data_IF_584443394952
#
_entry.id   IF_584443394952
#
_cell.length_a   1.000
_cell.length_b   1.000
_cell.length_c   1.000
_cell.angle_alpha   90.00
_cell.angle_beta   90.00
_cell.angle_gamma   90.00
#
_symmetry.space_group_name_H-M   'P 1'
#
loop_
_entity.id
_entity.type
_entity.pdbx_description
1 polymer ?
#
# COMPACT_ATOMS: atom_id res chain seq x y z
N UNK A 1 37.98 -12.33 -72.47
CA UNK A 1 39.73 -12.00 -72.33
C UNK A 1 39.31 -10.55 -71.10
N UNK A 2 39.22 -10.55 -69.96
CA UNK A 2 39.17 -9.49 -69.25
C UNK A 2 39.99 -9.87 -68.19
N UNK A 3 41.20 -9.21 -67.86
CA UNK A 3 42.17 -9.54 -66.64
C UNK A 3 41.37 -8.98 -65.44
N UNK A 4 41.56 -9.45 -64.12
CA UNK A 4 41.12 -8.68 -63.05
C UNK A 4 42.76 -8.21 -62.43
N UNK A 5 41.96 -6.74 -62.03
CA UNK A 5 43.08 -5.74 -61.66
C UNK A 5 43.38 -6.13 -60.08
N UNK A 6 45.18 -6.02 -59.83
CA UNK A 6 45.30 -6.21 -58.50
C UNK A 6 45.07 -5.52 -57.60
N UNK A 7 44.71 -6.19 -56.25
CA UNK A 7 44.18 -6.61 -55.08
C UNK A 7 45.34 -5.44 -54.48
N UNK A 8 44.84 -4.02 -53.70
CA UNK A 8 45.76 -3.42 -53.04
C UNK A 8 46.42 -3.93 -52.02
N UNK A 9 47.52 -4.05 -51.39
CA UNK A 9 47.95 -4.57 -49.88
C UNK A 9 47.88 -3.52 -48.87
N UNK A 10 46.66 -2.87 -48.97
CA UNK A 10 47.49 -1.47 -47.83
C UNK A 10 46.14 -1.51 -46.77
N UNK A 11 45.44 -3.12 -46.88
CA UNK A 11 44.48 -2.98 -45.68
C UNK A 11 44.93 -4.28 -44.73
N UNK A 12 45.75 -4.20 -44.36
CA UNK A 12 46.04 -5.58 -43.51
C UNK A 12 47.18 -5.08 -42.01
N UNK A 13 46.70 -3.29 -41.85
CA UNK A 13 47.15 -3.22 -40.52
C UNK A 13 46.25 -1.88 -39.85
N UNK A 14 45.15 -2.60 -39.40
CA UNK A 14 44.17 -1.72 -38.90
C UNK A 14 43.03 -2.80 -38.04
N UNK A 15 43.28 -4.04 -38.13
CA UNK A 15 42.88 -5.07 -36.91
C UNK A 15 43.93 -5.05 -35.35
N UNK A 16 43.45 -4.33 -34.46
CA UNK A 16 43.80 -4.32 -33.37
C UNK A 16 42.94 -5.08 -32.87
N UNK A 17 42.99 -6.05 -31.91
CA UNK A 17 42.31 -6.91 -31.69
C UNK A 17 41.74 -5.95 -30.20
N UNK A 18 40.63 -5.77 -30.51
CA UNK A 18 39.49 -4.68 -29.14
C UNK A 18 40.00 -5.92 -27.75
N UNK A 19 40.81 -4.72 -26.90
CA UNK A 19 41.36 -4.42 -25.82
C UNK A 19 40.12 -5.11 -25.00
N UNK A 20 40.96 -6.20 -24.68
CA UNK A 20 39.93 -6.83 -23.11
C UNK A 20 39.42 -5.74 -22.21
N UNK A 21 38.24 -5.34 -22.59
CA UNK A 21 37.65 -4.24 -21.59
C UNK A 21 37.86 -4.85 -20.13
N UNK A 22 39.33 -4.23 -19.35
CA UNK A 22 39.36 -4.39 -18.04
C UNK A 22 38.41 -4.15 -17.12
N UNK A 23 38.10 -5.36 -16.36
CA UNK A 23 37.17 -5.84 -15.65
C UNK A 23 37.48 -4.86 -14.58
N UNK A 24 37.32 -3.93 -14.28
CA UNK A 24 36.92 -2.78 -13.08
C UNK A 24 37.14 -3.71 -12.04
N UNK A 25 37.82 -3.65 -10.98
CA UNK A 25 38.02 -3.82 -9.77
C UNK A 25 37.01 -4.01 -8.91
N UNK A 26 36.16 -5.02 -8.80
CA UNK A 26 35.34 -4.57 -7.45
C UNK A 26 35.47 -3.59 -6.60
N UNK A 27 34.36 -2.57 -6.60
CA UNK A 27 34.87 -1.02 -5.96
C UNK A 27 34.80 -1.83 -4.33
N UNK A 28 35.24 -1.50 -3.46
CA UNK A 28 35.75 -1.49 -1.67
C UNK A 28 34.09 -1.07 -1.66
N UNK A 29 33.23 -1.62 -0.81
CA UNK A 29 32.29 -1.04 -0.15
C UNK A 29 32.73 0.03 0.55
N UNK A 30 32.10 1.48 -0.15
CA UNK A 30 31.87 2.69 0.72
C UNK A 30 31.28 2.76 1.80
N UNK A 31 31.52 3.24 3.24
CA UNK A 31 31.21 3.51 4.46
C UNK A 31 29.75 3.87 4.32
N UNK A 32 29.28 4.79 3.18
CA UNK A 32 27.99 4.41 2.65
C UNK A 32 27.12 3.63 2.38
N UNK A 33 27.76 2.11 1.67
CA UNK A 33 27.71 0.78 1.64
C UNK A 33 27.47 0.18 2.99
N UNK A 34 28.05 0.24 3.47
CA UNK A 34 28.32 -0.56 5.29
C UNK A 34 27.23 -0.12 5.65
N UNK A 35 26.63 0.91 5.92
CA UNK A 35 25.66 1.83 6.82
C UNK A 35 24.05 1.25 6.02
N UNK A 36 24.06 1.44 5.03
CA UNK A 36 22.75 0.91 4.13
C UNK A 36 22.62 -0.69 4.08
N UNK A 37 23.91 -1.40 4.28
CA UNK A 37 23.78 -2.59 4.51
C UNK A 37 22.95 -3.18 5.91
N UNK A 38 23.60 -2.11 7.08
CA UNK A 38 23.42 -2.73 8.48
C UNK A 38 22.03 -1.82 8.59
N UNK A 39 21.66 -0.86 8.31
CA UNK A 39 19.93 0.04 7.84
C UNK A 39 19.06 -1.19 7.80
N UNK A 40 19.35 -1.52 6.40
CA UNK A 40 18.51 -2.70 5.87
C UNK A 40 18.60 -4.05 6.77
N UNK A 41 19.56 -4.12 7.59
CA UNK A 41 19.63 -5.75 8.10
C UNK A 41 18.55 -5.17 9.62
N UNK A 42 19.00 -3.64 10.32
CA UNK A 42 18.55 -3.30 11.14
C UNK A 42 16.98 -2.68 11.03
N UNK A 43 16.60 -2.54 10.13
CA UNK A 43 15.01 -2.25 10.29
C UNK A 43 14.02 -3.11 10.38
N UNK A 44 13.98 -4.32 10.19
CA UNK A 44 12.70 -4.89 10.31
C UNK A 44 12.94 -5.37 11.84
N UNK A 45 13.83 -5.53 12.18
CA UNK A 45 13.95 -5.39 14.12
C UNK A 45 13.44 -4.48 14.67
N UNK A 46 13.77 -3.39 14.36
CA UNK A 46 12.71 -1.78 14.63
C UNK A 46 11.60 -1.45 14.60
N UNK A 47 11.05 -2.42 13.25
CA UNK A 47 9.88 -2.51 12.72
C UNK A 47 9.17 -2.94 13.67
N UNK A 48 9.60 -4.64 13.85
CA UNK A 48 8.88 -5.34 15.11
C UNK A 48 8.70 -5.15 16.17
N UNK A 49 9.81 -4.15 16.77
CA UNK A 49 9.86 -3.74 17.94
C UNK A 49 8.81 -2.74 18.07
N UNK A 50 8.59 -1.73 17.20
CA UNK A 50 7.81 -0.52 17.46
C UNK A 50 6.72 -0.80 17.11
N UNK A 51 6.37 -2.10 16.03
CA UNK A 51 5.10 -2.78 16.29
C UNK A 51 4.29 -3.26 17.66
N UNK A 52 5.46 -3.85 18.31
CA UNK A 52 5.50 -4.37 19.59
C UNK A 52 4.80 -3.66 20.98
N UNK A 53 5.71 -2.41 20.61
CA UNK A 53 5.71 -1.21 21.62
C UNK A 53 4.45 -0.47 21.28
N UNK A 54 4.14 -0.35 19.65
CA UNK A 54 2.81 0.67 19.82
C UNK A 54 1.53 -0.80 20.39
N UNK A 55 1.52 -1.82 20.01
CA UNK A 55 0.42 -2.79 20.76
C UNK A 55 -0.01 -2.55 21.96
N UNK A 56 1.51 -2.36 22.75
CA UNK A 56 1.62 -2.34 23.96
C UNK A 56 1.17 -0.52 24.91
N UNK A 57 1.62 0.31 23.82
CA UNK A 57 1.01 1.63 24.65
C UNK A 57 -0.74 1.34 24.27
N UNK A 58 -1.23 0.99 22.92
CA UNK A 58 -2.62 1.09 22.75
C UNK A 58 -3.22 -0.19 23.42
N UNK A 59 -3.04 -0.98 24.54
CA UNK A 59 -3.79 -1.92 25.15
C UNK A 59 -3.19 -2.16 26.69
N UNK A 60 -2.57 -1.52 26.68
CA UNK A 60 -2.18 -1.63 28.51
C UNK A 60 -3.03 -0.79 29.55
N UNK A 61 -3.73 0.69 28.71
CA UNK A 61 -4.96 0.83 29.49
C UNK A 61 -6.03 0.17 29.53
N UNK A 62 -6.61 -0.49 28.89
CA UNK A 62 -7.54 -1.50 28.79
C UNK A 62 -7.57 -2.67 29.24
N UNK A 63 -8.46 -3.29 29.85
CA UNK A 63 -8.82 -3.80 31.05
C UNK A 63 -8.48 -5.75 29.82
N UNK A 64 -7.33 -6.21 29.81
CA UNK A 64 -6.88 -7.36 29.22
C UNK A 64 -8.27 -8.47 29.20
N UNK A 65 -8.98 -8.76 30.02
CA UNK A 65 -10.12 -9.70 30.57
C UNK A 65 -11.30 -9.21 29.78
N UNK A 66 -11.53 -7.79 29.80
CA UNK A 66 -12.74 -7.41 28.85
C UNK A 66 -12.59 -7.48 27.54
N UNK A 67 -11.74 -6.88 27.03
CA UNK A 67 -11.22 -7.45 25.67
C UNK A 67 -11.02 -8.78 25.04
N UNK A 68 -10.45 -9.95 25.83
CA UNK A 68 -10.34 -10.87 25.67
C UNK A 68 -11.70 -11.68 25.74
N UNK A 69 -12.57 -11.24 26.75
CA UNK A 69 -14.06 -11.98 26.87
C UNK A 69 -14.55 -11.48 25.47
N UNK A 70 -14.36 -10.23 24.79
CA UNK A 70 -15.11 -9.70 23.72
C UNK A 70 -14.51 -10.67 22.14
N UNK A 71 -13.18 -10.45 22.45
CA UNK A 71 -12.76 -11.67 21.40
C UNK A 71 -13.13 -13.08 21.67
N UNK A 72 -13.46 -13.27 22.49
CA UNK A 72 -13.86 -14.76 22.99
C UNK A 72 -15.48 -14.92 22.43
N UNK A 73 -16.13 -14.11 22.06
CA UNK A 73 -17.70 -14.07 21.28
C UNK A 73 -17.29 -14.13 19.81
N UNK A 74 -15.95 -14.03 19.38
CA UNK A 74 -15.82 -14.26 17.84
C UNK A 74 -15.63 -16.17 17.44
N UNK A 75 -16.80 -16.20 16.93
CA UNK A 75 -17.09 -17.50 16.36
C UNK A 75 -16.05 -17.74 15.28
N UNK A 76 -15.41 -19.32 15.51
CA UNK A 76 -14.50 -19.39 14.08
C UNK A 76 -14.94 -18.62 12.76
N UNK A 77 -16.08 -18.79 12.56
CA UNK A 77 -16.54 -18.15 11.29
C UNK A 77 -16.08 -16.89 10.96
N UNK A 78 -16.48 -16.13 12.07
CA UNK A 78 -15.39 -14.32 11.76
C UNK A 78 -14.48 -13.89 11.99
N UNK A 79 -13.47 -15.02 12.69
CA UNK A 79 -11.60 -15.18 12.29
C UNK A 79 -11.90 -15.07 10.79
N UNK A 80 -12.29 -16.44 10.85
CA UNK A 80 -12.01 -16.78 9.17
C UNK A 80 -12.11 -15.86 7.45
N UNK A 81 -13.11 -15.09 8.10
CA UNK A 81 -13.87 -13.90 7.32
C UNK A 81 -13.21 -13.06 7.54
N UNK A 82 -12.50 -13.04 8.80
CA UNK A 82 -11.82 -11.71 8.55
C UNK A 82 -10.37 -11.67 7.86
N UNK A 83 -9.22 -13.17 7.88
CA UNK A 83 -8.52 -13.16 7.41
C UNK A 83 -8.77 -13.53 6.08
N UNK A 84 -9.88 -13.82 5.16
CA UNK A 84 -10.22 -13.87 4.17
C UNK A 84 -10.35 -12.58 3.09
N UNK A 85 -11.03 -11.39 3.90
CA UNK A 85 -11.15 -9.98 3.68
C UNK A 85 -9.57 -9.43 3.74
N UNK A 86 -8.73 -9.54 4.70
CA UNK A 86 -7.68 -9.42 4.85
C UNK A 86 -6.54 -10.09 3.34
N UNK A 87 -6.98 -11.06 3.22
CA UNK A 87 -6.22 -11.71 2.13
C UNK A 87 -6.50 -11.34 0.69
N UNK A 88 -8.07 -10.45 0.44
CA UNK A 88 -8.67 -10.20 -0.71
C UNK A 88 -8.32 -8.60 -0.61
N UNK A 89 -7.92 -7.63 0.15
CA UNK A 89 -7.44 -6.48 0.29
C UNK A 89 -5.83 -6.75 -0.27
N UNK A 90 -4.97 -7.25 0.69
CA UNK A 90 -4.04 -7.52 -0.26
C UNK A 90 -3.96 -8.02 -1.98
N UNK A 91 -4.87 -9.01 -2.26
CA UNK A 91 -4.81 -9.16 -3.59
C UNK A 91 -5.74 -7.97 -4.14
N UNK A 92 -6.68 -7.15 -3.99
CA UNK A 92 -6.76 -6.00 -4.57
C UNK A 92 -5.79 -5.16 -4.99
N UNK A 93 -4.95 -4.90 -3.76
CA UNK A 93 -3.61 -4.15 -3.83
C UNK A 93 -2.71 -4.43 -4.94
N UNK A 94 -2.43 -5.36 -4.66
CA UNK A 94 -1.96 -6.61 -6.38
C UNK A 94 -2.30 -5.95 -7.79
N UNK A 95 -3.68 -5.84 -7.67
CA UNK A 95 -4.14 -6.03 -9.05
C UNK A 95 -3.95 -4.04 -9.29
N UNK A 96 -4.17 -3.43 -8.53
CA UNK A 96 -3.73 -1.56 -8.55
C UNK A 96 -2.20 -2.15 -9.09
N UNK A 97 -2.21 -2.29 -8.07
CA UNK A 97 -0.06 -2.10 -8.59
C UNK A 97 0.44 -3.22 -10.67
N UNK A 98 -0.29 -4.15 -10.64
CA UNK A 98 -0.27 -4.48 -11.78
C UNK A 98 -0.81 -3.12 -13.09
N UNK A 99 -1.91 -2.52 -12.74
CA UNK A 99 -2.17 -1.93 -13.48
C UNK A 99 -1.40 -0.03 -13.30
N UNK A 100 -0.88 -0.15 -12.22
CA UNK A 100 0.36 1.14 -12.24
C UNK A 100 1.38 1.12 -13.05
N UNK A 101 2.00 -0.80 -12.52
CA UNK A 101 3.22 -0.96 -13.67
C UNK A 101 2.78 -0.72 -14.78
N UNK A 102 1.49 -1.23 -15.69
CA UNK A 102 1.01 -1.21 -17.22
C UNK A 102 1.06 0.52 -17.66
N UNK A 103 0.73 1.18 -16.36
CA UNK A 103 0.40 2.82 -16.56
C UNK A 103 2.16 3.20 -16.95
N UNK A 104 2.68 2.73 -16.05
CA UNK A 104 4.39 3.07 -15.99
C UNK A 104 5.15 2.90 -17.12
N UNK A 105 4.55 2.25 -17.91
CA UNK A 105 4.81 1.57 -19.32
C UNK A 105 6.03 0.23 -18.54
N UNK A 106 5.93 -0.48 -17.70
CA UNK A 106 6.92 -1.70 -16.95
C UNK A 106 5.85 -3.10 -17.32
N UNK A 107 6.79 -3.91 -17.23
CA UNK A 107 6.52 -5.39 -17.41
C UNK A 107 6.83 -6.23 -16.76
N UNK A 108 6.05 -6.73 -15.65
CA UNK A 108 6.35 -7.65 -14.74
C UNK A 108 5.09 -8.89 -14.50
N UNK A 109 5.40 -10.12 -14.77
CA UNK A 109 3.97 -10.89 -14.72
C UNK A 109 3.91 -10.47 -13.41
N UNK A 110 2.54 -11.30 -13.31
CA UNK A 110 1.45 -11.19 -12.58
C UNK A 110 1.47 -11.72 -10.98
N UNK A 111 2.13 -12.90 -11.22
CA UNK A 111 2.47 -13.78 -9.84
C UNK A 111 3.77 -13.10 -8.97
N UNK A 112 4.57 -12.67 -9.80
CA UNK A 112 5.37 -11.10 -8.85
C UNK A 112 4.96 -10.14 -8.82
N UNK A 113 4.09 -9.72 -9.13
CA UNK A 113 3.10 -8.37 -8.93
C UNK A 113 2.85 -8.75 -7.40
N UNK A 114 1.96 -9.74 -7.41
CA UNK A 114 0.73 -10.15 -6.13
C UNK A 114 2.23 -10.13 -5.21
N UNK A 115 2.91 -10.83 -5.15
CA UNK A 115 3.56 -10.99 -4.19
C UNK A 115 4.97 -10.21 -4.15
N UNK A 116 5.17 -9.48 -4.99
CA UNK A 116 6.03 -8.24 -4.48
C UNK A 116 5.06 -7.09 -4.22
N UNK A 117 4.28 -6.98 -4.61
CA UNK A 117 3.01 -5.88 -4.06
C UNK A 117 2.63 -6.22 -2.40
N UNK A 118 2.34 -8.21 -1.95
CA UNK A 118 1.89 -8.20 -0.83
C UNK A 118 2.97 -7.81 -0.01
N UNK A 119 4.57 -7.87 -0.29
CA UNK A 119 5.52 -7.61 0.41
C UNK A 119 5.77 -6.13 1.12
N UNK A 120 5.82 -5.61 -0.50
CA UNK A 120 5.73 -4.15 0.02
C UNK A 120 4.66 -3.62 0.58
N UNK A 121 3.50 -3.74 0.29
CA UNK A 121 2.11 -3.47 1.45
C UNK A 121 2.61 -3.96 2.84
N UNK A 122 2.78 -4.91 3.28
CA UNK A 122 2.95 -5.74 4.36
C UNK A 122 3.77 -5.29 4.94
N UNK A 123 4.97 -4.41 4.58
CA UNK A 123 5.90 -3.87 5.40
C UNK A 123 5.81 -2.41 5.67
N UNK A 124 5.13 -1.95 4.50
CA UNK A 124 5.01 -0.70 4.68
C UNK A 124 3.89 0.08 5.49
N UNK A 125 2.71 -0.71 5.53
CA UNK A 125 1.61 -0.45 6.44
C UNK A 125 2.19 -0.43 7.73
N UNK A 126 3.03 -0.92 8.03
CA UNK A 126 3.48 -1.24 9.66
C UNK A 126 4.13 0.24 10.00
N UNK A 127 4.90 0.82 9.12
CA UNK A 127 5.89 1.56 8.88
C UNK A 127 5.95 3.39 9.20
N UNK A 128 4.62 3.15 8.79
CA UNK A 128 4.07 4.62 9.23
C UNK A 128 4.50 5.82 7.77
N UNK A 129 5.59 5.50 7.08
CA UNK A 129 5.95 5.82 5.87
C UNK A 129 5.52 5.44 4.57
N UNK A 130 4.26 4.97 4.33
CA UNK A 130 4.10 4.05 3.36
C UNK A 130 4.63 3.91 2.02
N UNK A 131 4.14 5.17 1.70
CA UNK A 131 5.09 5.83 0.03
C UNK A 131 6.57 5.03 0.08
N UNK A 132 6.75 6.13 0.78
CA UNK A 132 8.72 5.23 0.76
C UNK A 132 9.40 4.30 0.80
N UNK A 133 8.58 3.59 2.05
CA UNK A 133 8.94 2.17 2.22
C UNK A 133 8.50 1.25 1.54
N UNK A 134 7.34 1.45 0.70
CA UNK A 134 6.77 0.51 -0.16
C UNK A 134 7.12 0.61 -1.82
N UNK A 135 7.63 1.83 -1.85
CA UNK A 135 9.08 2.51 -2.70
C UNK A 135 10.00 1.44 -2.68
N UNK A 136 10.56 1.92 -1.86
CA UNK A 136 12.04 1.09 -1.45
C UNK A 136 12.04 -0.64 -2.06
N UNK A 137 11.01 -1.09 -1.07
CA UNK A 137 10.67 -2.33 -1.62
C UNK A 137 10.30 -2.83 -3.02
N UNK A 138 9.92 -2.32 -3.45
CA UNK A 138 9.15 -2.23 -4.93
C UNK A 138 10.38 -2.37 -5.75
N UNK A 139 11.14 -1.04 -5.74
CA UNK A 139 12.62 -0.84 -6.49
C UNK A 139 13.30 -2.32 -6.24
N UNK A 140 13.59 -2.51 -4.95
CA UNK A 140 14.35 -4.04 -4.94
C UNK A 140 13.96 -5.11 -5.56
N UNK A 141 12.84 -5.23 -5.54
CA UNK A 141 12.01 -6.79 -5.84
C UNK A 141 11.69 -6.19 -7.29
N UNK A 142 11.60 -5.51 -7.95
CA UNK A 142 11.16 -5.40 -9.70
C UNK A 142 12.33 -4.42 -10.50
N UNK A 143 13.68 -4.61 -9.64
CA UNK A 143 15.06 -4.36 -10.52
C UNK A 143 15.51 -5.60 -11.50
N UNK A 144 14.83 -6.81 -11.09
CA UNK A 144 15.26 -8.39 -11.14
C UNK A 144 14.69 -7.99 -13.46
N UNK A 145 13.31 -7.52 -12.89
CA UNK A 145 12.98 -7.11 -14.49
C UNK A 145 12.88 -6.12 -15.33
N UNK A 146 14.16 -5.35 -15.01
CA UNK A 146 14.33 -4.02 -15.74
C UNK A 146 13.14 -2.82 -15.81
N UNK A 147 12.61 -2.92 -14.39
CA UNK A 147 11.75 -1.72 -13.95
C UNK A 147 12.59 -0.61 -13.50
N UNK A 148 12.51 0.69 -13.75
CA UNK A 148 13.45 2.21 -13.33
C UNK A 148 13.06 2.66 -12.00
N UNK A 149 13.07 3.48 -11.23
CA UNK A 149 13.28 4.14 -9.99
C UNK A 149 12.17 4.98 -10.57
N UNK A 150 12.05 5.52 -11.50
CA UNK A 150 11.04 6.64 -11.95
C UNK A 150 9.69 5.72 -12.48
N UNK A 151 9.41 4.66 -13.27
CA UNK A 151 8.83 3.77 -13.27
C UNK A 151 8.47 3.42 -11.18
N UNK A 152 9.06 2.86 -10.74
CA UNK A 152 8.69 2.64 -9.44
C UNK A 152 8.10 3.75 -8.46
N UNK A 153 8.74 4.91 -8.82
CA UNK A 153 7.83 5.87 -8.42
C UNK A 153 6.32 6.50 -8.43
N UNK A 154 6.29 6.33 -10.47
CA UNK A 154 5.08 6.18 -10.96
C UNK A 154 3.88 5.34 -10.21
N UNK A 155 4.32 4.04 -10.46
CA UNK A 155 3.25 2.73 -9.62
C UNK A 155 3.28 3.36 -8.52
N UNK A 156 4.25 3.79 -7.64
CA UNK A 156 3.91 3.91 -6.10
C UNK A 156 3.01 5.06 -5.89
N UNK A 157 3.05 6.44 -6.65
CA UNK A 157 2.46 7.15 -6.99
C UNK A 157 0.90 7.15 -7.38
N UNK A 158 0.53 6.24 -8.76
CA UNK A 158 -0.59 5.59 -9.02
C UNK A 158 -1.40 4.52 -7.89
N UNK A 159 -0.78 3.88 -7.34
CA UNK A 159 -0.99 2.87 -5.99
C UNK A 159 -2.08 4.05 -4.97
N UNK A 160 -1.21 5.05 -4.64
CA UNK A 160 -1.31 5.90 -3.59
C UNK A 160 -2.55 6.87 -4.10
N UNK A 161 -2.62 7.35 -5.56
CA UNK A 161 -4.03 7.55 -5.84
C UNK A 161 -5.67 6.79 -5.86
N UNK A 162 -5.06 5.82 -5.90
CA UNK A 162 -5.89 4.94 -5.83
C UNK A 162 -6.84 4.16 -4.46
N UNK A 163 -5.69 4.43 -3.68
CA UNK A 163 -6.22 4.74 -2.21
C UNK A 163 -7.21 5.60 -2.13
N UNK A 164 -6.62 6.68 -2.06
CA UNK A 164 -7.50 8.39 -2.14
C UNK A 164 -8.71 8.81 -2.78
N UNK A 165 -8.36 8.18 -4.13
CA UNK A 165 -9.80 7.85 -4.49
C UNK A 165 -11.10 6.73 -3.89
N UNK A 166 -10.44 5.74 -3.99
CA UNK A 166 -11.32 4.70 -2.97
C UNK A 166 -11.65 5.23 -1.89
N UNK A 167 -11.15 5.79 -0.61
CA UNK A 167 -11.45 5.60 0.32
C UNK A 167 -12.07 6.95 0.50
N UNK A 168 -11.87 7.98 -0.49
CA UNK A 168 -12.78 9.10 -0.33
C UNK A 168 -14.18 8.92 -0.72
N UNK A 169 -14.25 7.79 -2.07
CA UNK A 169 -15.58 7.37 -2.74
C UNK A 169 -16.45 6.55 -1.33
N UNK A 170 -15.71 5.81 -0.87
CA UNK A 170 -16.66 5.40 0.27
C UNK A 170 -16.71 5.96 1.23
N UNK A 171 -16.11 7.02 2.12
CA UNK A 171 -16.48 7.50 2.90
C UNK A 171 -17.24 8.38 2.69
N UNK A 172 -17.55 9.44 1.58
CA UNK A 172 -18.06 10.13 0.84
C UNK A 172 -19.71 9.64 0.82
N UNK A 173 -19.86 8.40 0.26
CA UNK A 173 -20.61 7.61 -0.15
C UNK A 173 -21.37 7.44 1.31
N UNK A 174 -20.41 7.03 2.03
CA UNK A 174 -21.02 6.48 3.29
C UNK A 174 -22.00 7.38 4.27
N UNK A 175 -21.14 8.68 4.38
CA UNK A 175 -21.46 10.26 4.62
C UNK A 175 -23.00 10.29 3.99
N UNK A 176 -22.95 10.60 2.70
CA UNK A 176 -24.11 10.51 1.57
C UNK A 176 -25.55 9.77 1.84
N UNK A 177 -25.30 8.72 2.14
CA UNK A 177 -26.15 7.46 1.69
C UNK A 177 -26.90 7.23 3.78
N UNK A 178 -25.96 7.43 4.59
CA UNK A 178 -25.88 7.14 5.92
C UNK A 178 -27.78 8.37 6.10
N UNK A 179 -28.33 8.35 6.97
CA UNK A 179 -30.19 8.45 7.58
C UNK A 179 -29.59 9.65 8.32
N UNK A 180 -30.37 10.54 8.72
CA UNK A 180 -29.85 11.60 9.80
C UNK A 180 -29.82 11.15 11.43
N UNK A 181 -30.51 10.41 11.59
CA UNK A 181 -30.47 9.66 12.64
C UNK A 181 -29.28 8.60 12.91
N UNK A 182 -28.86 8.20 11.81
CA UNK A 182 -27.52 7.33 12.24
C UNK A 182 -26.41 8.02 12.36
N UNK A 183 -26.25 9.38 11.18
CA UNK A 183 -25.34 10.54 11.79
C UNK A 183 -25.27 11.02 12.93
N UNK A 184 -26.76 11.21 13.34
CA UNK A 184 -26.45 11.63 14.69
C UNK A 184 -26.37 10.72 16.43
N UNK A 185 -25.90 9.66 15.79
CA UNK A 185 -25.37 8.29 16.27
C UNK A 185 -23.56 8.79 16.91
N UNK A 186 -23.10 9.64 15.43
CA UNK A 186 -21.96 9.61 15.40
C UNK A 186 -21.67 11.30 15.74
N UNK A 187 -20.29 11.57 16.23
CA UNK A 187 -20.10 13.04 16.64
C UNK A 187 -20.12 14.07 15.65
N UNK A 188 -20.31 13.46 14.17
CA UNK A 188 -20.24 14.40 13.26
C UNK A 188 -21.59 15.14 12.89
N UNK A 189 -21.76 16.45 12.95
CA UNK A 189 -22.94 17.12 12.93
C UNK A 189 -23.47 16.81 11.50
N UNK A 190 -24.65 16.54 11.11
CA UNK A 190 -25.19 16.24 9.79
C UNK A 190 -24.89 17.13 8.55
N UNK A 191 -24.88 18.69 8.66
CA UNK A 191 -24.60 19.52 7.76
C UNK A 191 -22.96 19.10 7.28
N UNK A 192 -22.18 18.83 8.59
CA UNK A 192 -20.53 18.47 8.06
C UNK A 192 -20.29 17.25 7.57
N UNK A 193 -21.45 16.29 8.11
CA UNK A 193 -21.05 15.24 7.19
C UNK A 193 -21.52 15.46 5.43
N UNK A 194 -22.64 15.85 5.69
CA UNK A 194 -23.51 16.13 4.01
C UNK A 194 -22.38 17.08 2.60
N UNK A 195 -21.77 18.11 3.78
CA UNK A 195 -20.63 18.84 2.95
C UNK A 195 -19.50 17.88 3.04
N UNK A 196 -19.11 17.38 3.75
CA UNK A 196 -17.72 16.51 3.44
C UNK A 196 -17.79 15.64 2.24
N UNK A 197 -19.62 14.58 2.69
CA UNK A 197 -19.28 13.87 1.65
C UNK A 197 -19.70 13.82 0.07
N UNK A 198 -19.98 15.74 -0.34
CA UNK A 198 -20.10 16.03 -1.34
C UNK A 198 -18.64 15.99 -2.04
N UNK A 199 -17.80 16.88 -0.92
CA UNK A 199 -16.63 17.57 -1.26
C UNK A 199 -15.68 15.92 -1.58
N UNK A 200 -15.37 15.20 -1.24
CA UNK A 200 -15.01 14.12 -1.21
C UNK A 200 -15.12 13.20 -2.33
N UNK A 201 -16.86 13.18 -2.86
CA UNK A 201 -17.09 12.94 -4.02
C UNK A 201 -17.04 13.27 -5.15
N UNK A 202 -17.32 14.93 -5.19
CA UNK A 202 -16.96 16.09 -6.12
C UNK A 202 -15.22 16.15 -6.64
N UNK A 203 -14.36 15.60 -5.64
CA UNK A 203 -12.90 15.51 -6.59
C UNK A 203 -12.93 14.26 -7.04
N UNK A 204 -12.69 13.54 -6.59
CA UNK A 204 -12.87 12.50 -7.52
C UNK A 204 -13.43 12.35 -8.72
N UNK A 205 -15.21 12.64 -9.00
CA UNK A 205 -15.66 13.13 -9.92
C UNK A 205 -14.80 13.92 -10.79
N UNK A 206 -13.90 15.14 -10.38
CA UNK A 206 -13.42 16.56 -11.16
C UNK A 206 -11.88 15.66 -11.39
N UNK A 207 -11.39 14.47 -10.52
CA UNK A 207 -10.33 13.44 -11.14
C UNK A 207 -10.75 12.68 -11.74
N UNK A 208 -11.74 11.97 -11.92
CA UNK A 208 -11.99 11.50 -13.49
C UNK A 208 -12.07 12.07 -14.70
N UNK A 209 -12.79 12.90 -14.37
CA UNK A 209 -13.33 13.82 -15.44
C UNK A 209 -11.80 14.55 -16.15
N UNK A 210 -11.22 14.98 -15.43
CA UNK A 210 -9.83 15.55 -15.83
C UNK A 210 -9.38 14.62 -16.70
N UNK A 211 -8.86 13.12 -16.38
CA UNK A 211 -8.44 11.67 -16.89
C UNK A 211 -9.32 11.58 -17.99
N UNK A 212 -10.62 11.92 -18.43
CA UNK A 212 -11.49 11.82 -19.48
C UNK A 212 -11.00 12.67 -20.50
N UNK A 213 -11.34 14.18 -19.75
CA UNK A 213 -10.81 15.49 -21.09
C UNK A 213 -9.49 15.66 -21.75
N UNK A 214 -8.63 15.15 -20.53
CA UNK A 214 -6.91 15.51 -21.10
C UNK A 214 -6.32 14.73 -21.30
N UNK A 215 -6.78 13.22 -22.13
CA UNK A 215 -6.41 12.22 -23.07
C UNK A 215 -5.10 12.16 -23.71
N UNK A 216 -3.80 13.27 -23.32
CA UNK A 216 -2.86 13.53 -23.73
C UNK A 216 -1.85 14.02 -23.80
N UNK A 217 -1.72 15.11 -23.07
CA UNK A 217 -1.66 16.44 -22.94
C UNK A 217 -0.87 16.36 -21.39
N UNK A 218 0.55 16.25 -21.49
CA UNK A 218 1.11 16.07 -20.26
C UNK A 218 0.45 17.53 -19.53
N UNK A 219 0.31 17.15 -17.69
CA UNK A 219 0.37 18.22 -16.96
C UNK A 219 1.75 18.72 -16.42
N UNK A 220 2.40 20.15 -16.77
CA UNK A 220 2.73 20.82 -16.32
C UNK A 220 2.79 21.44 -15.00
N UNK A 221 3.18 20.64 -14.07
CA UNK A 221 3.03 20.90 -12.73
C UNK A 221 4.39 21.03 -11.51
N UNK A 222 4.58 21.79 -11.16
CA UNK A 222 6.18 22.15 -10.08
C UNK A 222 6.99 21.90 -11.12
N UNK A 223 7.39 22.01 -12.28
CA UNK A 223 8.10 21.52 -12.71
C UNK A 223 8.94 20.47 -13.74
N UNK A 224 7.50 19.77 -13.65
CA UNK A 224 7.49 17.95 -14.04
C UNK A 224 6.37 17.82 -15.00
N UNK A 225 6.84 16.98 -16.07
CA UNK A 225 5.83 16.64 -16.77
C UNK A 225 4.59 15.27 -16.10
N UNK A 226 3.53 15.88 -15.33
CA UNK A 226 2.85 14.28 -14.93
C UNK A 226 2.03 14.24 -16.08
N UNK A 227 1.97 12.61 -16.64
CA UNK A 227 0.75 12.17 -17.60
C UNK A 227 -0.27 11.34 -16.35
N UNK A 228 -0.95 11.98 -16.80
CA UNK A 228 -2.49 11.14 -16.11
C UNK A 228 -2.94 10.16 -17.07
N UNK A 229 -3.39 8.78 -15.68
CA UNK A 229 -3.98 7.48 -16.32
C UNK A 229 -4.87 8.19 -17.49
N UNK A 230 -5.53 6.88 -18.48
CA UNK A 230 -6.74 6.60 -19.02
C UNK A 230 -7.87 6.93 -18.44
N UNK A 231 -8.67 7.31 -18.71
CA UNK A 231 -9.92 7.10 -18.13
C UNK A 231 -10.20 5.95 -17.09
N UNK A 232 -9.78 4.65 -18.27
CA UNK A 232 -10.24 3.37 -18.12
C UNK A 232 -8.73 2.61 -16.44
N UNK A 233 -8.01 3.26 -16.62
CA UNK A 233 -7.43 2.98 -15.70
C UNK A 233 -7.74 3.45 -14.01
N UNK A 234 -8.23 5.10 -14.52
CA UNK A 234 -8.49 5.75 -13.59
C UNK A 234 -10.10 5.51 -12.84
N UNK A 235 -10.65 5.06 -13.74
CA UNK A 235 -11.92 3.90 -13.27
C UNK A 235 -11.72 2.87 -12.28
N UNK A 236 -10.55 2.12 -13.12
CA UNK A 236 -10.00 0.96 -12.47
C UNK A 236 -9.66 0.84 -11.07
N UNK A 237 -8.70 2.41 -11.04
CA UNK A 237 -8.28 2.75 -9.16
C UNK A 237 -9.42 2.86 -8.20
N UNK A 238 -10.57 3.73 -8.95
CA UNK A 238 -11.63 4.00 -8.69
C UNK A 238 -12.59 2.75 -7.81
N UNK A 239 -12.77 1.99 -9.07
CA UNK A 239 -13.08 0.67 -8.58
C UNK A 239 -12.68 -0.12 -7.35
N UNK A 240 -11.60 -0.14 -8.13
CA UNK A 240 -10.48 -1.15 -7.10
C UNK A 240 -10.19 -0.49 -5.49
N UNK A 241 -10.23 0.59 -5.47
CA UNK A 241 -9.68 1.29 -4.35
C UNK A 241 -10.87 1.40 -3.38
N UNK A 242 -12.39 1.49 -3.99
CA UNK A 242 -13.41 1.43 -2.85
C UNK A 242 -13.56 0.06 -2.53
N UNK A 243 -13.18 -0.88 -3.64
CA UNK A 243 -13.56 -2.11 -3.16
C UNK A 243 -12.53 -2.68 -2.04
N UNK A 244 -11.14 -2.56 -2.07
CA UNK A 244 -10.21 -2.52 -1.17
C UNK A 244 -10.74 -1.84 0.44
N UNK A 245 -10.55 -0.69 0.29
CA UNK A 245 -10.63 0.38 1.22
C UNK A 245 -11.71 -0.38 2.26
N UNK A 246 -13.19 -0.65 1.32
CA UNK A 246 -14.54 -1.33 2.00
C UNK A 246 -14.27 -2.67 2.95
N UNK A 247 -13.11 -3.81 1.50
CA UNK A 247 -12.62 -4.80 2.60
C UNK A 247 -11.79 -4.52 4.03
N UNK A 248 -11.50 -3.94 3.90
CA UNK A 248 -10.26 -3.41 4.96
C UNK A 248 -11.23 -2.49 6.23
N UNK A 249 -12.18 -2.02 5.79
CA UNK A 249 -12.93 -1.22 6.80
C UNK A 249 -14.41 -2.61 7.49
N UNK A 250 -14.53 -3.32 6.37
CA UNK A 250 -15.26 -4.81 6.71
C UNK A 250 -14.50 -5.61 7.37
N UNK A 251 -13.56 -5.46 7.99
CA UNK A 251 -12.52 -6.67 8.72
C UNK A 251 -12.77 -6.29 10.46
N UNK A 252 -12.72 -4.91 10.58
CA UNK A 252 -13.22 -4.04 12.05
C UNK A 252 -15.06 -4.70 12.31
N UNK A 253 -15.93 -4.46 11.21
CA UNK A 253 -16.82 -4.22 10.89
C UNK A 253 -17.77 -5.07 11.60
N UNK A 254 -17.48 -6.71 10.86
CA UNK A 254 -17.65 -7.81 11.17
C UNK A 254 -17.17 -8.70 12.25
N UNK A 255 -16.09 -7.86 13.47
CA UNK A 255 -15.73 -8.19 14.86
C UNK A 255 -16.35 -7.09 15.91
N UNK A 256 -16.80 -6.21 15.20
CA UNK A 256 -18.38 -6.02 16.43
C UNK A 256 -19.52 -6.82 16.41
N UNK A 257 -19.91 -6.40 17.23
CA UNK A 257 -21.11 -6.97 17.74
C UNK A 257 -22.31 -6.99 16.49
N UNK A 258 -23.08 -7.47 16.47
CA UNK A 258 -24.27 -7.18 15.73
C UNK A 258 -24.88 -6.23 15.82
N UNK A 259 -25.50 -5.20 14.67
CA UNK A 259 -26.96 -4.47 14.39
C UNK A 259 -26.05 -3.23 16.02
N UNK A 260 -24.63 -3.44 15.80
CA UNK A 260 -24.03 -2.17 16.77
C UNK A 260 -24.01 -0.86 15.86
N UNK A 261 -23.95 -0.68 14.66
CA UNK A 261 -23.34 0.30 13.70
C UNK A 261 -23.83 -0.25 12.19
N UNK A 262 -24.76 0.45 11.67
CA UNK A 262 -25.17 0.46 10.50
C UNK A 262 -23.67 0.42 9.37
N UNK A 263 -23.35 -0.34 8.35
CA UNK A 263 -21.97 -0.71 7.50
C UNK A 263 -21.54 0.81 6.75
N UNK A 264 -22.34 1.57 6.66
CA UNK A 264 -22.50 2.65 5.43
C UNK A 264 -22.32 4.00 6.42
N UNK A 265 -22.73 3.87 7.50
CA UNK A 265 -22.07 4.97 8.59
C UNK A 265 -21.04 4.53 9.20
N UNK A 266 -20.93 3.63 9.80
CA UNK A 266 -19.33 3.33 9.77
C UNK A 266 -17.79 3.51 8.91
N UNK A 267 -17.71 3.52 7.56
CA UNK A 267 -17.37 3.70 6.57
C UNK A 267 -16.77 5.12 6.51
N UNK A 268 -17.87 5.76 6.82
CA UNK A 268 -17.89 7.52 7.30
C UNK A 268 -16.64 7.36 8.43
N UNK A 269 -17.16 7.04 9.29
CA UNK A 269 -16.03 7.12 10.52
C UNK A 269 -14.92 6.51 9.93
N UNK A 270 -14.61 5.18 9.55
CA UNK A 270 -13.61 4.82 9.03
C UNK A 270 -13.01 5.51 8.07
N UNK A 271 -13.13 6.20 7.15
CA UNK A 271 -12.65 7.30 5.92
C UNK A 271 -11.92 8.28 6.80
N UNK A 272 -12.61 8.58 8.09
CA UNK A 272 -12.04 10.10 8.49
C UNK A 272 -11.01 9.38 9.42
N UNK A 273 -11.46 8.55 9.83
CA UNK A 273 -9.80 8.20 10.96
C UNK A 273 -9.02 7.15 10.39
N UNK A 274 -9.31 6.79 9.21
CA UNK A 274 -8.54 6.34 8.07
C UNK A 274 -7.20 7.48 7.27
N UNK A 275 -7.79 8.79 7.52
CA UNK A 275 -7.08 9.98 6.83
C UNK A 275 -6.17 10.93 7.78
N UNK A 276 -6.99 10.60 9.23
CA UNK A 276 -6.43 11.16 10.13
C UNK A 276 -5.12 10.66 10.70
N UNK A 277 -5.04 9.03 10.78
CA UNK A 277 -3.94 8.36 11.36
C UNK A 277 -2.86 8.51 9.99
N UNK A 278 -3.27 8.62 8.85
CA UNK A 278 -2.61 8.86 7.86
C UNK A 278 -1.70 10.42 8.03
N UNK A 279 -1.98 11.09 8.17
CA UNK A 279 -1.96 12.32 8.45
C UNK A 279 -1.20 12.93 9.26
N UNK A 280 -0.66 11.89 10.87
CA UNK A 280 -0.46 11.95 11.86
C UNK A 280 0.95 11.14 11.82
N UNK A 281 1.41 10.72 10.91
CA UNK A 281 2.70 9.99 10.66
C UNK A 281 3.28 8.84 11.43
N UNK A 282 2.03 8.86 12.41
CA UNK A 282 2.42 7.75 13.20
C UNK A 282 2.46 6.32 12.60
N UNK A 283 3.64 5.54 13.15
CA UNK A 283 3.58 4.55 12.68
C UNK A 283 2.28 3.34 12.47
N UNK A 284 1.64 3.29 11.83
CA UNK A 284 0.41 2.16 11.40
C UNK A 284 -0.75 3.10 11.59
N UNK A 285 -0.92 4.30 12.20
CA UNK A 285 -1.70 5.58 12.22
C UNK A 285 -1.76 5.27 14.08
N UNK A 286 -1.34 4.30 14.79
CA UNK A 286 -1.57 4.08 15.88
C UNK A 286 -2.03 4.83 17.10
N UNK A 287 -2.96 4.37 17.72
CA UNK A 287 -3.86 5.89 18.54
C UNK A 287 -4.76 6.60 17.79
N UNK A 288 -4.09 7.04 17.06
CA UNK A 288 -5.08 8.07 16.52
C UNK A 288 -6.17 8.03 15.56
N UNK A 289 -6.09 6.73 14.70
CA UNK A 289 -6.95 5.62 13.65
C UNK A 289 -7.92 5.41 15.18
N UNK A 290 -7.82 4.89 16.27
CA UNK A 290 -8.46 4.19 17.27
C UNK A 290 -9.09 5.22 17.99
N UNK A 291 -8.58 6.32 18.53
CA UNK A 291 -8.73 7.46 19.28
C UNK A 291 -9.75 8.04 18.39
N UNK A 292 -9.93 8.54 16.83
CA UNK A 292 -10.78 9.00 15.96
C UNK A 292 -12.01 8.45 15.79
N UNK A 293 -11.67 7.05 15.65
CA UNK A 293 -12.81 5.98 15.76
C UNK A 293 -13.82 6.09 16.85
N UNK A 294 -13.22 5.97 18.26
CA UNK A 294 -13.60 5.91 19.29
C UNK A 294 -14.51 7.24 19.70
N UNK A 295 -14.07 8.09 19.02
CA UNK A 295 -14.65 9.52 19.42
C UNK A 295 -16.21 9.49 18.33
N UNK A 296 -15.77 9.40 17.20
CA UNK A 296 -16.57 8.84 15.86
C UNK A 296 -17.86 8.21 16.62
N UNK A 297 -17.74 7.18 16.98
CA UNK A 297 -18.40 6.24 17.38
C UNK A 297 -18.93 5.89 18.56
N UNK A 298 -19.38 7.20 19.59
CA UNK A 298 -19.33 6.90 20.70
C UNK A 298 -20.89 6.24 21.18
N UNK A 299 -21.20 6.11 20.55
CA UNK A 299 -22.67 5.13 21.01
C UNK A 299 -22.04 3.74 20.80
N UNK A 300 -20.97 3.18 20.20
CA UNK A 300 -20.36 1.84 20.25
C UNK A 300 -19.81 1.85 21.69
N UNK A 301 -20.02 0.30 22.18
CA UNK A 301 -19.43 0.13 23.34
C UNK A 301 -18.09 0.09 23.49
N UNK A 302 -17.18 0.54 24.16
CA UNK A 302 -15.46 0.33 23.87
C UNK A 302 -15.00 -0.91 23.90
N UNK A 303 -15.13 -1.65 24.71
CA UNK A 303 -14.73 -2.75 24.89
C UNK A 303 -15.03 -3.88 23.82
N UNK A 304 -15.87 -3.95 23.11
CA UNK A 304 -15.85 -4.66 21.63
C UNK A 304 -15.30 -3.69 20.40
N UNK A 305 -15.42 -2.23 20.62
CA UNK A 305 -14.50 -1.59 19.56
C UNK A 305 -13.07 -1.79 19.59
N UNK A 306 -12.26 -1.92 21.04
CA UNK A 306 -11.16 -2.39 21.22
C UNK A 306 -10.73 -3.56 20.83
N UNK A 307 -11.66 -4.75 20.73
CA UNK A 307 -11.19 -6.35 20.48
C UNK A 307 -11.28 -5.63 19.02
N UNK A 308 -12.21 -5.07 18.57
CA UNK A 308 -12.58 -5.25 16.98
C UNK A 308 -11.02 -4.39 16.50
N UNK A 309 -10.32 -3.36 17.01
CA UNK A 309 -9.39 -2.57 16.46
C UNK A 309 -8.15 -3.54 16.41
N UNK A 310 -7.86 -4.42 17.72
CA UNK A 310 -7.12 -5.69 18.02
C UNK A 310 -7.12 -6.85 17.10
N UNK A 311 -8.49 -7.21 16.57
CA UNK A 311 -8.63 -8.33 15.74
C UNK A 311 -8.17 -7.63 14.19
N UNK A 312 -8.76 -6.66 13.86
CA UNK A 312 -7.91 -5.75 12.58
C UNK A 312 -6.31 -5.67 12.30
N UNK A 313 -5.96 -5.05 13.79
CA UNK A 313 -4.53 -5.26 13.80
C UNK A 313 -3.52 -6.35 13.37
N UNK A 314 -4.27 -7.71 14.14
CA UNK A 314 -3.36 -8.51 13.99
C UNK A 314 -3.90 -9.06 12.63
N UNK A 315 -5.10 -9.05 12.42
CA UNK A 315 -5.23 -9.60 10.68
C UNK A 315 -4.70 -8.73 9.63
N UNK A 316 -4.73 -8.03 10.01
CA UNK A 316 -4.39 -6.55 8.82
C UNK A 316 -2.87 -6.22 8.84
N UNK A 317 -2.32 -6.08 9.52
CA UNK A 317 -0.92 -5.54 10.12
C UNK A 317 0.13 -6.79 10.23
N UNK A 318 0.17 -7.42 11.19
CA UNK A 318 0.81 -8.18 12.24
C UNK A 318 1.03 -9.30 11.14
N UNK A 319 -0.27 -9.73 10.79
CA UNK A 319 -0.06 -11.46 10.02
C UNK A 319 0.79 -11.34 8.91
N UNK A 320 0.03 -10.50 7.92
CA UNK A 320 0.72 -9.97 6.53
C UNK A 320 2.67 -9.40 6.61
N UNK A 321 2.71 -8.87 8.40
CA UNK A 321 3.73 -8.45 8.39
C UNK A 321 4.93 -10.00 8.44
N UNK A 322 4.81 -10.71 8.91
CA UNK A 322 4.90 -11.97 9.88
C UNK A 322 5.44 -12.77 8.70
N UNK A 323 4.35 -13.01 7.62
CA UNK A 323 4.37 -13.44 5.96
C UNK A 323 5.40 -12.85 5.22
N UNK A 324 5.41 -11.56 5.29
CA UNK A 324 6.01 -10.87 4.31
C UNK A 324 7.30 -10.45 4.73
N UNK A 325 8.04 -10.68 5.82
CA UNK A 325 9.00 -10.46 6.49
C UNK A 325 9.86 -12.31 6.29
N UNK A 326 9.26 -13.29 6.41
CA UNK A 326 9.36 -14.80 6.30
C UNK A 326 9.52 -14.94 4.89
N UNK A 327 9.14 -14.42 3.87
CA UNK A 327 9.16 -14.40 2.36
C UNK A 327 10.23 -13.74 2.01
N UNK A 328 10.65 -12.57 2.57
CA UNK A 328 11.88 -11.91 2.23
C UNK A 328 13.13 -12.60 2.60
N UNK A 329 12.77 -13.15 3.94
CA UNK A 329 14.25 -14.20 4.73
C UNK A 329 14.23 -15.15 3.58
N UNK A 330 13.47 -16.01 3.34
CA UNK A 330 13.52 -16.89 2.32
C UNK A 330 14.07 -16.39 0.85
N UNK A 331 13.81 -15.81 0.62
CA UNK A 331 14.28 -15.13 -1.02
C UNK A 331 15.43 -14.81 -0.82
N UNK A 332 16.31 -14.03 0.51
CA UNK A 332 17.44 -13.90 0.78
C UNK A 332 18.06 -15.24 1.03
N UNK A 333 17.94 -16.11 1.75
CA UNK A 333 18.40 -17.52 1.72
C UNK A 333 18.88 -18.25 0.43
N UNK A 334 17.70 -18.28 -0.67
CA UNK A 334 17.72 -19.09 -1.94
C UNK A 334 18.82 -18.54 -2.66
N UNK A 335 19.05 -16.93 -2.84
CA UNK A 335 19.92 -16.35 -3.34
C UNK A 335 21.44 -16.54 -3.13
N UNK A 336 21.49 -17.01 -1.91
CA UNK A 336 22.97 -16.85 -1.24
C UNK A 336 23.26 -18.48 -1.39
N UNK A 337 22.10 -18.96 -1.96
CA UNK A 337 22.40 -20.15 -2.29
C UNK A 337 23.35 -20.82 -3.70
N UNK A 338 22.15 -19.97 -4.49
CA UNK A 338 22.50 -19.94 -5.98
C UNK A 338 24.09 -19.44 -6.36
N UNK A 339 24.48 -18.49 -5.21
CA UNK A 339 25.81 -17.72 -6.01
C UNK A 339 26.73 -18.79 -5.26
N UNK A 340 26.88 -19.34 -5.03
CA UNK A 340 27.99 -20.46 -3.65
C UNK A 340 27.83 -21.75 -4.86
N UNK A 341 27.13 -21.71 -5.41
CA UNK A 341 27.33 -23.18 -6.65
C UNK A 341 27.93 -22.07 -7.96
#
# INVERSE_FOLDING_TARGET
VLNPAPVRETDRRTAEPLAAAKATPPRKPGPGDVVRRWLLRVIPFVLLIAAGWVLWREFHTLSIREVGSAMGQWGGGRIALALCLSALSFLLMGCVEKLGLGWAGARVPLPSVLGGSFVANGIAHTVGANLLVSGAVRARLYHRYGVSLTQVAGTTLFCGTAFAVGISTLGGAGMLLSAPEQIAATAIPLPVARTLGAVLIGWVVCYVLLCAFRRRKPLHAFGRTLTLPRVRDALGQVAIGVTDNATAAAIIWILLPPDTVHYHTFVGAYAVATVAGLASTVPAGAGVFEGTMSTLLRTVNPAPLAAAFLGYRLAFFILPLIVAGAALFLDTLLRRSSRRR
#
